data_IF_235510185251
#
_entry.id   IF_235510185251
#
_cell.length_a   1.000
_cell.length_b   1.000
_cell.length_c   1.000
_cell.angle_alpha   90.00
_cell.angle_beta   90.00
_cell.angle_gamma   90.00
#
_symmetry.space_group_name_H-M   'P 1'
#
loop_
_entity.id
_entity.type
_entity.pdbx_description
1 polymer ?
#
# COMPACT_ATOMS: atom_id res chain seq x y z
N UNK A 1 -23.08 5.97 -17.21
CA UNK A 1 -22.78 6.60 -16.33
C UNK A 1 -21.88 7.77 -16.51
N UNK A 2 -22.08 8.89 -15.41
CA UNK A 2 -21.40 9.81 -15.34
C UNK A 2 -19.86 9.73 -14.93
N UNK A 3 -18.73 10.63 -16.00
CA UNK A 3 -17.46 10.68 -15.97
C UNK A 3 -17.32 11.26 -14.42
N UNK A 4 -16.58 10.28 -13.63
CA UNK A 4 -15.68 11.23 -12.31
C UNK A 4 -14.71 11.71 -12.32
N UNK A 5 -14.19 13.14 -12.17
CA UNK A 5 -12.75 13.32 -12.08
C UNK A 5 -12.52 13.41 -10.54
N UNK A 6 -10.90 12.11 -10.67
CA UNK A 6 -10.88 12.00 -9.33
C UNK A 6 -8.93 11.90 -9.41
N UNK A 7 -8.49 12.57 -8.18
CA UNK A 7 -7.03 12.27 -8.11
C UNK A 7 -6.71 10.73 -7.86
N UNK A 8 -5.61 10.13 -8.43
CA UNK A 8 -4.79 9.05 -8.01
C UNK A 8 -5.50 7.88 -6.61
N UNK A 9 -4.76 8.55 -5.92
CA UNK A 9 -5.05 8.26 -4.34
C UNK A 9 -6.65 8.33 -4.49
N UNK A 10 -7.48 9.16 -4.45
CA UNK A 10 -9.19 9.07 -4.44
C UNK A 10 -9.57 7.64 -5.05
N UNK A 11 -9.01 7.32 -6.46
CA UNK A 11 -9.46 6.70 -7.61
C UNK A 11 -9.35 5.20 -6.30
N UNK A 12 -7.69 5.08 -6.17
CA UNK A 12 -7.04 3.93 -5.16
C UNK A 12 -8.00 4.32 -4.20
N UNK A 13 -8.29 4.80 -3.39
CA UNK A 13 -8.92 4.46 -1.96
C UNK A 13 -10.36 4.34 -2.63
N UNK A 14 -11.17 4.26 -3.20
CA UNK A 14 -12.54 4.09 -3.98
C UNK A 14 -12.31 2.49 -4.29
N UNK A 15 -11.31 2.42 -4.96
CA UNK A 15 -11.59 0.91 -5.76
C UNK A 15 -11.14 -0.03 -5.12
N UNK A 16 -10.50 0.00 -3.40
CA UNK A 16 -10.25 -0.33 -2.47
C UNK A 16 -11.65 -0.84 -1.31
N UNK A 17 -12.43 0.22 -1.54
CA UNK A 17 -13.43 0.33 -0.94
C UNK A 17 -14.70 0.05 -1.68
N UNK A 18 -14.33 -0.95 -2.94
CA UNK A 18 -15.52 -1.04 -3.93
C UNK A 18 -15.87 -2.43 -3.58
N UNK A 19 -14.26 -3.21 -3.43
CA UNK A 19 -13.95 -4.37 -3.62
C UNK A 19 -14.81 -5.58 -2.54
N UNK A 20 -15.17 -6.33 -3.16
CA UNK A 20 -16.48 -7.35 -2.04
C UNK A 20 -15.66 -9.12 -2.39
N UNK A 21 -16.10 -9.70 -1.80
CA UNK A 21 -16.04 -11.26 -1.56
C UNK A 21 -17.16 -12.13 -0.94
N UNK A 22 -17.34 -13.36 -1.69
CA UNK A 22 -18.64 -13.55 -1.43
C UNK A 22 -18.23 -15.19 -0.71
N UNK A 23 -18.11 -15.92 0.02
CA UNK A 23 -18.12 -17.64 0.50
C UNK A 23 -18.99 -17.73 1.13
N UNK A 24 -19.37 -18.82 1.03
CA UNK A 24 -20.38 -19.63 1.87
C UNK A 24 -21.66 -18.73 2.12
N UNK A 25 -21.96 -18.04 1.10
CA UNK A 25 -23.07 -16.80 0.70
C UNK A 25 -22.78 -15.83 2.20
N UNK A 26 -21.88 -15.57 2.46
CA UNK A 26 -21.54 -14.26 3.36
C UNK A 26 -20.35 -13.37 2.19
N UNK A 27 -21.19 -11.67 2.37
CA UNK A 27 -20.95 -11.23 1.65
C UNK A 27 -19.91 -10.00 2.67
N UNK A 28 -18.50 -9.77 1.87
CA UNK A 28 -17.83 -8.96 2.81
C UNK A 28 -16.62 -8.56 2.38
N UNK A 29 -16.75 -7.28 2.66
CA UNK A 29 -15.21 -6.53 1.72
C UNK A 29 -13.65 -7.07 2.08
N UNK A 30 -13.60 -7.36 1.09
CA UNK A 30 -11.86 -7.57 0.66
C UNK A 30 -11.05 -7.13 1.40
N UNK A 31 -10.91 -5.64 1.55
CA UNK A 31 -10.27 -4.65 2.28
C UNK A 31 -10.85 -4.44 3.51
N UNK A 32 -10.11 -4.64 4.93
CA UNK A 32 -10.68 -4.57 6.33
C UNK A 32 -10.32 -3.53 6.58
N UNK A 33 -9.20 -2.73 6.20
CA UNK A 33 -8.60 -1.33 6.19
C UNK A 33 -7.36 -1.19 5.52
N UNK A 34 -6.46 0.21 6.18
CA UNK A 34 -5.39 0.33 5.18
C UNK A 34 -4.19 0.39 7.12
N UNK A 35 -3.41 -0.19 7.37
CA UNK A 35 -2.02 0.36 8.29
C UNK A 35 -1.63 1.08 7.47
N UNK A 36 -0.70 2.86 8.12
CA UNK A 36 -0.68 3.48 7.33
C UNK A 36 0.34 4.18 8.62
N UNK A 37 1.57 4.84 7.60
CA UNK A 37 2.93 5.53 8.46
C UNK A 37 2.96 6.32 7.47
N UNK A 38 2.57 7.47 6.34
CA UNK A 38 2.98 8.39 6.17
C UNK A 38 3.88 9.11 5.95
N UNK A 39 4.15 9.13 4.61
CA UNK A 39 5.27 9.65 4.26
C UNK A 39 4.83 11.55 3.68
N UNK A 40 5.68 12.40 3.25
CA UNK A 40 5.22 13.98 4.19
C UNK A 40 3.66 13.82 2.60
N UNK A 41 4.40 13.70 0.76
CA UNK A 41 3.72 13.43 -0.24
C UNK A 41 2.51 12.67 0.07
N UNK A 42 2.60 11.46 0.84
CA UNK A 42 1.21 10.06 0.22
C UNK A 42 0.04 11.20 1.31
N UNK A 43 0.90 12.04 2.77
CA UNK A 43 -0.15 12.45 3.56
C UNK A 43 -1.21 13.45 2.99
N UNK A 44 -1.18 14.49 2.25
CA UNK A 44 -2.21 15.03 1.36
C UNK A 44 -2.94 14.53 0.50
N UNK A 45 -2.32 13.44 0.03
CA UNK A 45 -3.15 12.66 -1.39
C UNK A 45 -3.64 11.56 -0.37
N UNK A 46 -2.99 10.74 -0.37
CA UNK A 46 -3.64 8.95 0.02
C UNK A 46 -4.41 9.11 1.11
N UNK A 47 -3.46 10.10 2.30
CA UNK A 47 -4.21 10.35 4.09
C UNK A 47 -5.17 11.01 3.41
N UNK A 48 -5.72 11.85 2.93
CA UNK A 48 -6.85 12.82 2.71
C UNK A 48 -7.98 11.94 2.31
N UNK A 49 -7.59 11.11 1.10
CA UNK A 49 -8.78 10.34 0.59
C UNK A 49 -8.97 9.35 1.30
N UNK A 50 -8.31 8.48 2.47
CA UNK A 50 -8.41 7.49 3.60
C UNK A 50 -9.46 8.30 4.78
N UNK A 51 -9.21 9.22 4.53
CA UNK A 51 -10.06 10.45 6.03
C UNK A 51 -11.27 10.41 5.28
N UNK A 52 -11.48 10.51 4.01
CA UNK A 52 -12.52 10.85 3.37
C UNK A 52 -13.91 9.95 3.08
N UNK A 53 -12.87 8.49 3.18
CA UNK A 53 -13.80 6.86 3.14
C UNK A 53 -13.26 6.46 4.80
N UNK A 54 -13.17 6.84 5.57
CA UNK A 54 -13.23 6.25 6.97
C UNK A 54 -13.94 5.39 7.35
N UNK A 55 -15.25 5.77 7.05
CA UNK A 55 -16.36 5.29 7.74
C UNK A 55 -16.73 3.75 7.09
N UNK A 56 -15.95 3.63 5.87
CA UNK A 56 -15.84 2.19 5.00
C UNK A 56 -14.57 1.59 4.61
N UNK A 57 -13.45 2.23 5.13
CA UNK A 57 -12.39 1.70 4.97
C UNK A 57 -11.51 2.86 6.03
N UNK A 58 -11.50 1.72 7.12
CA UNK A 58 -10.86 2.75 8.36
C UNK A 58 -9.34 2.70 8.24
N UNK A 59 -8.62 3.43 8.46
CA UNK A 59 -7.08 3.82 9.05
C UNK A 59 -6.88 3.49 10.26
N UNK A 60 -5.48 2.63 10.39
CA UNK A 60 -4.82 2.26 11.41
C UNK A 60 -3.89 2.92 11.48
N UNK A 61 -3.27 3.38 12.36
CA UNK A 61 -1.76 4.12 12.78
C UNK A 61 -0.50 2.54 13.08
N UNK A 62 -0.03 2.54 12.52
CA UNK A 62 1.73 2.11 13.59
C UNK A 62 2.62 2.91 13.90
N UNK A 63 3.65 2.48 14.61
CA UNK A 63 4.75 2.67 15.13
C UNK A 63 5.87 2.17 14.10
N UNK A 64 6.24 1.24 13.02
CA UNK A 64 7.12 0.87 12.17
C UNK A 64 6.48 -0.03 11.43
N UNK A 65 7.16 0.19 10.34
CA UNK A 65 6.32 -0.50 8.86
C UNK A 65 6.55 -2.29 9.05
N UNK A 66 7.67 -2.47 9.64
CA UNK A 66 7.75 -4.06 9.23
C UNK A 66 6.61 -4.48 10.42
N UNK A 67 6.46 -4.17 11.54
CA UNK A 67 5.44 -4.61 12.26
C UNK A 67 4.31 -4.45 12.01
N UNK A 68 3.81 -3.39 11.15
CA UNK A 68 2.46 -3.34 10.18
C UNK A 68 2.45 -3.77 9.16
N UNK A 69 3.38 -4.42 8.53
CA UNK A 69 2.97 -5.64 7.48
C UNK A 69 3.04 -6.90 7.86
N UNK A 70 3.56 -7.33 9.42
CA UNK A 70 3.33 -8.72 9.51
C UNK A 70 1.93 -8.37 10.41
N UNK A 71 1.33 -7.42 10.84
CA UNK A 71 -0.04 -7.41 11.56
C UNK A 71 -0.64 -7.62 10.37
N UNK A 72 -0.54 -6.85 8.73
CA UNK A 72 -1.49 -7.50 8.06
C UNK A 72 -1.50 -8.87 7.39
N UNK A 73 -0.27 -10.10 7.37
CA UNK A 73 -0.13 -11.01 7.32
C UNK A 73 -0.93 -11.43 8.31
N UNK A 74 -0.68 -11.36 9.31
CA UNK A 74 -1.51 -11.90 10.64
C UNK A 74 -3.02 -12.19 10.36
N UNK A 75 -3.70 -10.80 9.94
CA UNK A 75 -4.86 -10.27 9.37
C UNK A 75 -5.33 -11.35 8.53
N UNK A 76 -4.53 -11.44 7.56
CA UNK A 76 -4.94 -12.41 6.35
C UNK A 76 -5.00 -13.62 6.71
N UNK A 77 -4.11 -14.53 7.61
CA UNK A 77 -4.05 -15.50 8.15
C UNK A 77 -5.49 -15.85 8.92
N UNK A 78 -5.60 -15.00 9.73
CA UNK A 78 -6.90 -15.20 11.17
C UNK A 78 -7.89 -15.18 9.90
N UNK A 79 -8.09 -14.60 9.01
CA UNK A 79 -9.02 -14.34 7.86
C UNK A 79 -9.46 -15.58 7.13
N UNK A 80 -8.22 -16.37 6.90
CA UNK A 80 -8.26 -17.75 6.38
C UNK A 80 -8.58 -16.65 4.95
N UNK A 81 -7.44 -16.17 4.33
CA UNK A 81 -7.28 -15.33 3.58
C UNK A 81 -8.48 -14.78 2.86
N UNK A 82 -9.77 -14.74 3.17
CA UNK A 82 -10.90 -14.00 2.34
C UNK A 82 -10.72 -12.59 2.50
N UNK A 83 -10.08 -12.22 2.99
CA UNK A 83 -9.86 -10.66 3.69
C UNK A 83 -8.38 -10.50 3.78
N UNK A 84 -8.11 -8.93 3.36
CA UNK A 84 -6.78 -8.65 3.46
C UNK A 84 -6.38 -7.16 4.22
N UNK A 85 -5.45 -6.88 4.23
CA UNK A 85 -5.60 -5.12 5.00
C UNK A 85 -4.42 -4.77 3.68
N UNK A 86 -4.03 -3.33 3.35
CA UNK A 86 -3.29 -2.45 2.80
C UNK A 86 -2.52 -1.82 3.58
N UNK A 87 -1.10 -1.87 3.82
CA UNK A 87 -0.18 -1.08 4.13
C UNK A 87 0.36 -0.16 3.05
N UNK A 88 0.47 1.33 3.44
CA UNK A 88 1.18 2.18 2.97
C UNK A 88 2.28 2.97 3.52
N UNK A 89 3.39 3.09 2.55
CA UNK A 89 4.12 3.97 3.67
C UNK A 89 5.24 5.05 3.38
N UNK A 90 5.79 6.10 3.70
CA UNK A 90 6.64 6.68 3.21
C UNK A 90 7.80 6.14 2.02
N UNK A 91 8.40 7.14 1.40
CA UNK A 91 9.51 6.25 0.47
C UNK A 91 10.38 6.19 1.01
N UNK A 92 11.90 5.28 0.49
CA UNK A 92 12.69 4.91 0.94
C UNK A 92 13.09 4.06 1.99
N UNK A 93 13.38 4.48 3.12
CA UNK A 93 13.84 3.24 4.43
C UNK A 93 12.43 2.85 4.81
N UNK A 94 11.02 4.32 5.28
CA UNK A 94 9.57 3.38 5.16
C UNK A 94 9.16 2.32 4.20
N UNK A 95 9.42 2.64 2.90
CA UNK A 95 9.34 1.28 1.94
C UNK A 95 10.00 0.04 1.87
N UNK A 96 11.58 -0.22 2.46
CA UNK A 96 12.44 -0.71 2.47
C UNK A 96 11.66 -1.88 3.65
N UNK A 97 11.78 -1.26 4.68
CA UNK A 97 10.76 -1.66 5.91
C UNK A 97 10.09 -2.44 5.78
N UNK A 98 8.82 -2.61 4.76
CA UNK A 98 8.20 -3.67 4.61
C UNK A 98 8.70 -5.06 3.73
N UNK A 99 10.00 -4.91 3.40
CA UNK A 99 10.35 -5.88 2.58
C UNK A 99 10.36 -7.45 3.14
N UNK A 100 10.85 -7.65 4.70
CA UNK A 100 10.75 -8.86 5.73
C UNK A 100 9.44 -9.58 5.57
N UNK A 101 8.23 -8.43 5.79
CA UNK A 101 6.68 -8.35 6.11
C UNK A 101 6.15 -9.39 4.70
N UNK A 102 6.73 -8.51 3.67
CA UNK A 102 6.21 -9.05 1.85
C UNK A 102 6.62 -10.12 1.40
N UNK A 103 8.21 -10.95 2.14
CA UNK A 103 8.42 -12.16 1.89
C UNK A 103 8.03 -12.92 2.83
N UNK A 104 7.29 -12.97 3.92
CA UNK A 104 6.74 -13.64 4.87
C UNK A 104 4.95 -13.89 4.08
N UNK A 105 4.70 -12.78 3.33
CA UNK A 105 3.18 -12.78 3.05
C UNK A 105 3.91 -13.35 1.63
N UNK A 106 4.51 -13.63 1.01
CA UNK A 106 4.85 -14.14 -0.21
C UNK A 106 4.90 -15.56 -0.32
N UNK A 107 5.71 -16.44 0.64
CA UNK A 107 6.11 -17.67 1.05
C UNK A 107 4.82 -17.87 1.03
N UNK A 108 4.14 -17.40 2.02
CA UNK A 108 2.81 -18.09 3.21
C UNK A 108 1.42 -17.50 2.09
N UNK A 109 1.29 -17.17 0.71
CA UNK A 109 0.75 -16.95 0.10
C UNK A 109 -0.57 -15.90 0.84
N UNK A 110 -0.60 -15.07 1.68
CA UNK A 110 -1.14 -14.73 2.02
C UNK A 110 -1.33 -12.96 1.21
N UNK A 111 -2.56 -12.58 1.26
CA UNK A 111 -2.87 -11.31 1.05
C UNK A 111 -2.79 -10.43 1.63
N UNK A 112 -2.26 -9.47 0.90
CA UNK A 112 -1.42 -8.02 1.66
C UNK A 112 -1.08 -6.95 0.53
N UNK A 113 -2.10 -6.22 0.36
CA UNK A 113 -1.63 -5.21 -0.36
C UNK A 113 -0.88 -3.81 0.16
N UNK A 114 0.56 -3.96 -0.71
CA UNK A 114 1.69 -3.07 -0.10
C UNK A 114 1.97 -1.77 -1.66
N UNK A 115 1.68 -0.78 -0.37
CA UNK A 115 1.20 1.12 -1.30
C UNK A 115 2.23 1.50 -0.67
N UNK A 116 3.64 1.22 -0.96
CA UNK A 116 4.63 2.21 -0.59
C UNK A 116 4.62 3.30 -1.32
N UNK A 117 5.01 4.55 -0.52
CA UNK A 117 5.83 5.75 -1.41
C UNK A 117 6.80 5.70 -2.55
N UNK A 118 6.88 6.24 -2.99
CA UNK A 118 7.85 6.31 -4.36
C UNK A 118 8.32 7.76 -4.66
N UNK A 119 9.41 8.16 -5.57
CA UNK A 119 10.43 8.92 -6.21
C UNK A 119 9.55 9.58 -7.26
N UNK A 120 9.61 10.63 -7.89
CA UNK A 120 8.94 10.92 -8.85
C UNK A 120 9.06 10.13 -10.19
N UNK A 121 8.03 9.80 -10.95
CA UNK A 121 8.38 9.03 -12.17
C UNK A 121 8.35 9.40 -13.01
N UNK A 122 8.19 10.68 -13.19
CA UNK A 122 8.11 11.39 -14.98
C UNK A 122 9.46 12.51 -14.98
N UNK A 123 10.07 12.91 -13.79
CA UNK A 123 11.39 13.58 -14.00
C UNK A 123 12.55 12.97 -13.32
N UNK A 124 13.60 13.39 -13.41
CA UNK A 124 14.67 13.01 -12.70
C UNK A 124 14.72 13.46 -11.35
N UNK A 125 15.71 12.33 -10.61
CA UNK A 125 15.76 12.32 -9.53
C UNK A 125 16.08 13.75 -8.98
N UNK A 126 15.27 14.61 -8.46
CA UNK A 126 15.91 16.04 -7.50
C UNK A 126 15.71 14.96 -5.80
N UNK A 127 16.75 15.47 -5.36
CA UNK A 127 17.27 15.28 -3.67
C UNK A 127 15.70 15.39 -3.06
N UNK A 128 15.21 14.48 -2.32
CA UNK A 128 13.82 14.63 -1.76
C UNK A 128 13.54 14.12 -0.39
N UNK A 129 13.08 14.83 0.57
CA UNK A 129 13.26 13.89 2.35
C UNK A 129 13.24 12.73 1.62
N UNK A 130 14.03 11.51 2.73
CA UNK A 130 14.11 9.88 2.68
C UNK A 130 14.40 9.05 1.90
N UNK A 131 14.54 9.67 0.28
CA UNK A 131 15.60 9.20 -1.04
C UNK A 131 16.56 8.41 -0.36
N UNK A 132 16.73 7.16 -0.94
CA UNK A 132 17.74 6.16 -1.17
C UNK A 132 18.15 6.01 -1.90
N UNK A 133 17.85 6.69 -3.35
CA UNK A 133 18.07 6.10 -4.54
C UNK A 133 19.13 6.91 -5.56
N UNK A 134 19.77 6.36 -6.34
CA UNK A 134 21.27 7.21 -6.69
C UNK A 134 20.56 8.20 -7.95
N UNK A 135 21.17 9.22 -7.63
CA UNK A 135 20.81 10.38 -8.48
C UNK A 135 21.44 10.04 -10.19
N UNK A 136 22.12 9.42 -10.37
CA UNK A 136 22.54 8.97 -11.40
C UNK A 136 21.76 7.94 -12.44
N UNK A 137 20.74 7.65 -11.44
CA UNK A 137 19.90 6.25 -12.10
C UNK A 137 18.43 6.72 -11.94
N UNK A 138 17.84 7.13 -12.76
CA UNK A 138 16.50 7.41 -12.78
C UNK A 138 16.06 6.64 -13.06
N UNK A 139 15.91 5.04 -13.13
CA UNK A 139 15.02 3.94 -13.56
C UNK A 139 15.09 3.10 -12.38
N UNK A 140 16.19 3.67 -11.63
CA UNK A 140 15.96 2.36 -10.39
C UNK A 140 15.06 3.06 -8.73
N UNK A 141 14.38 2.30 -8.38
CA UNK A 141 13.70 2.68 -7.40
C UNK A 141 13.97 1.90 -5.82
N UNK A 142 13.48 3.00 -4.82
CA UNK A 142 13.85 1.85 -3.60
C UNK A 142 13.32 0.50 -3.46
N UNK A 143 11.63 0.56 -4.25
CA UNK A 143 10.94 -0.22 -4.28
C UNK A 143 11.22 -1.46 -4.75
N UNK A 144 11.75 -0.98 -5.90
CA UNK A 144 12.41 -2.45 -6.92
C UNK A 144 12.65 -3.65 -5.49
N UNK A 145 13.33 -3.57 -4.38
CA UNK A 145 13.67 -4.45 -4.00
C UNK A 145 12.30 -5.60 -3.26
N UNK A 146 11.29 -4.59 -3.58
CA UNK A 146 9.44 -5.63 -3.17
C UNK A 146 8.99 -6.55 -4.65
N UNK A 147 9.88 -6.35 -5.53
CA UNK A 147 9.54 -6.87 -6.94
C UNK A 147 9.48 -8.95 -6.79
N UNK A 148 10.73 -8.81 -6.29
CA UNK A 148 11.41 -10.31 -6.42
C UNK A 148 9.97 -10.98 -5.17
N UNK A 149 9.77 -10.11 -4.17
CA UNK A 149 8.69 -10.90 -2.87
C UNK A 149 7.17 -10.34 -3.29
N UNK A 150 6.79 -10.10 -4.50
CA UNK A 150 5.33 -9.91 -4.91
C UNK A 150 5.22 -10.73 -5.33
N UNK A 151 4.05 -10.69 -5.95
CA UNK A 151 2.74 -11.96 -6.68
C UNK A 151 2.54 -10.62 -8.13
N UNK A 152 2.43 -9.35 -7.28
CA UNK A 152 2.24 -8.61 -8.43
C UNK A 152 2.82 -7.80 -8.44
N UNK A 153 3.28 -6.81 -9.23
CA UNK A 153 4.28 -5.78 -8.87
C UNK A 153 4.12 -4.75 -9.71
N UNK A 154 3.33 -2.98 -9.84
CA UNK A 154 3.31 -2.39 -10.89
C UNK A 154 3.89 -1.27 -9.96
N UNK A 155 3.89 0.07 -10.67
CA UNK A 155 4.50 1.38 -10.47
C UNK A 155 3.47 2.59 -11.18
N UNK A 156 2.32 3.00 -10.44
CA UNK A 156 1.70 3.88 -10.35
C UNK A 156 2.40 5.37 -10.84
N UNK A 157 1.94 5.79 -12.54
CA UNK A 157 2.86 6.75 -13.05
C UNK A 157 1.54 7.77 -13.23
#
# INVERSE_FOLDING_TARGET
>A
MTASRLTVAQALVRAMAAQWTEVDGERRRVFAGVWAIFGHGNMAALGEALYAARDVLPTLRAHNEQAMGHAAVAFAKASYRRRMMACTTSIGPGATNLATAAAVAHVNRLPVLLLPGDVFATRGPDPVLQQLEDFSDGLLTANDCLRPLSRYYDRIT
#
